data_IF_528310314253
#
_entry.id   IF_528310314253
#
_cell.length_a   1.000
_cell.length_b   1.000
_cell.length_c   1.000
_cell.angle_alpha   90.00
_cell.angle_beta   90.00
_cell.angle_gamma   90.00
#
_symmetry.space_group_name_H-M   'P 1'
#
loop_
_entity.id
_entity.type
_entity.pdbx_description
1 polymer ?
#
# COMPACT_ATOMS: atom_id res chain seq x y z
N UNK A 1 12.97 -2.74 7.55
CA UNK A 1 12.07 -1.91 6.47
C UNK A 1 12.99 -1.16 5.93
N UNK A 2 13.80 -1.39 4.94
CA UNK A 2 14.79 -0.45 4.13
C UNK A 2 14.47 0.13 2.82
N UNK A 3 15.05 1.25 2.79
CA UNK A 3 13.81 1.74 1.55
C UNK A 3 13.98 0.54 0.09
N UNK A 4 14.90 -0.18 -0.29
CA UNK A 4 14.57 -1.01 -0.75
C UNK A 4 13.83 -1.76 -1.23
N UNK A 5 13.80 -2.25 0.44
CA UNK A 5 12.72 -3.20 0.45
C UNK A 5 10.70 -2.76 0.75
N UNK A 6 11.06 -1.81 1.09
CA UNK A 6 9.46 -0.43 0.36
C UNK A 6 9.29 -0.51 -0.70
N UNK A 7 10.59 0.30 -1.16
CA UNK A 7 9.64 -0.17 -3.02
C UNK A 7 9.43 -0.90 -3.10
N UNK A 8 10.25 -2.59 -3.50
CA UNK A 8 9.50 -3.45 -3.59
C UNK A 8 8.55 -3.90 -3.34
N UNK A 9 8.30 -3.70 -2.13
CA UNK A 9 6.44 -3.60 -1.74
C UNK A 9 5.59 -2.95 -2.23
N UNK A 10 6.01 -1.58 -2.73
CA UNK A 10 4.89 -0.81 -3.02
C UNK A 10 4.62 -0.85 -4.81
N UNK A 11 5.82 -1.25 -5.35
CA UNK A 11 5.94 -1.48 -6.84
C UNK A 11 5.13 -2.78 -6.63
N UNK A 12 5.43 -4.17 -6.17
CA UNK A 12 4.76 -5.54 -6.54
C UNK A 12 3.23 -5.30 -5.81
N UNK A 13 3.06 -4.64 -4.93
CA UNK A 13 1.51 -4.20 -4.65
C UNK A 13 0.76 -3.85 -5.67
N UNK A 14 1.60 -2.46 -6.49
CA UNK A 14 0.73 -1.97 -7.47
C UNK A 14 -0.23 -2.67 -8.46
N UNK A 15 0.86 -3.57 -9.11
CA UNK A 15 0.75 -4.41 -9.96
C UNK A 15 -0.34 -5.49 -9.57
N UNK A 16 -0.89 -5.38 -8.23
CA UNK A 16 -2.16 -6.12 -8.09
C UNK A 16 -2.98 -5.66 -7.15
N UNK A 17 -4.10 -5.23 -8.58
CA UNK A 17 -5.16 -4.15 -7.70
C UNK A 17 -6.47 -4.89 -6.77
N UNK A 18 -6.39 -6.36 -6.61
CA UNK A 18 -7.05 -7.16 -6.14
C UNK A 18 -6.77 -7.50 -4.74
N UNK A 19 -5.62 -6.30 -4.17
CA UNK A 19 -5.37 -6.49 -3.02
C UNK A 19 -5.86 -5.33 -2.11
N UNK A 20 -6.04 -4.03 -3.13
CA UNK A 20 -6.81 -3.06 -2.40
C UNK A 20 -8.06 -2.09 -3.15
N UNK A 21 -8.13 -2.68 -4.18
CA UNK A 21 -9.10 -2.00 -5.15
C UNK A 21 -10.55 -3.08 -5.58
N UNK A 22 -11.67 -2.46 -4.49
CA UNK A 22 -12.96 -2.92 -4.20
C UNK A 22 -13.37 -3.43 -5.35
N UNK A 23 -13.14 -2.88 -6.51
CA UNK A 23 -14.18 -2.83 -7.78
C UNK A 23 -13.34 -4.12 -8.92
N UNK A 24 -12.27 -4.89 -8.02
CA UNK A 24 -11.60 -6.21 -9.00
C UNK A 24 -12.42 -7.43 -8.49
N UNK A 25 -12.72 -7.95 -9.87
CA UNK A 25 -13.65 -9.39 -9.29
C UNK A 25 -12.87 -9.79 -8.29
N UNK A 26 -11.42 -10.20 -7.90
CA UNK A 26 -10.93 -10.53 -7.17
C UNK A 26 -10.84 -10.08 -5.77
N UNK A 27 -11.55 -8.81 -5.32
CA UNK A 27 -11.15 -8.22 -4.02
C UNK A 27 -11.60 -9.07 -3.18
N UNK A 28 -12.93 -9.37 -3.04
CA UNK A 28 -13.49 -10.65 -2.33
C UNK A 28 -13.26 -11.72 -2.23
N UNK A 29 -12.33 -12.16 -3.57
CA UNK A 29 -11.83 -13.69 -2.98
C UNK A 29 -10.93 -13.54 -2.17
N UNK A 30 -10.42 -14.70 -1.64
CA UNK A 30 -9.81 -14.68 0.04
C UNK A 30 -8.35 -15.64 -0.48
N UNK A 31 -8.45 -16.09 -1.37
CA UNK A 31 -7.73 -17.18 -1.73
C UNK A 31 -6.82 -16.69 -3.40
N UNK A 32 -7.65 -16.20 -4.32
CA UNK A 32 -6.65 -15.17 -5.08
C UNK A 32 -6.20 -14.36 -4.23
N UNK A 33 -6.59 -13.76 -3.44
CA UNK A 33 -5.85 -12.10 -2.15
C UNK A 33 -4.70 -13.23 -1.78
N UNK A 34 -5.05 -14.05 -1.18
CA UNK A 34 -3.66 -14.96 -0.42
C UNK A 34 -2.85 -15.37 -1.50
N UNK A 35 -2.95 -15.93 -2.69
CA UNK A 35 -2.30 -16.19 -3.94
C UNK A 35 -1.37 -14.76 -4.03
N UNK A 36 -1.96 -14.00 -4.02
CA UNK A 36 -0.97 -12.96 -4.68
C UNK A 36 -0.27 -11.92 -3.95
N UNK A 37 -1.39 -12.06 -2.70
CA UNK A 37 0.22 -11.76 -1.69
C UNK A 37 1.26 -11.92 -1.11
N UNK A 38 0.98 -13.91 -1.50
CA UNK A 38 2.57 -14.35 -1.02
C UNK A 38 3.36 -13.59 -2.52
N UNK A 39 3.18 -13.84 -3.63
CA UNK A 39 3.90 -13.71 -5.00
C UNK A 39 4.13 -12.16 -4.77
N UNK A 40 3.61 -10.94 -3.90
CA UNK A 40 4.46 -10.04 -3.50
C UNK A 40 5.07 -10.14 -2.21
N UNK A 41 5.24 -11.10 -1.25
CA UNK A 41 6.22 -11.46 -0.22
C UNK A 41 7.21 -11.83 -0.92
N UNK A 42 7.60 -13.01 -1.94
CA UNK A 42 8.09 -13.20 -2.28
C UNK A 42 9.06 -12.02 -3.41
N UNK A 43 8.78 -11.33 -3.54
CA UNK A 43 8.97 -10.25 -4.32
C UNK A 43 9.92 -9.70 -3.28
N UNK A 44 9.76 -9.51 -2.12
CA UNK A 44 10.49 -8.37 -0.89
C UNK A 44 11.14 -9.26 -0.25
N UNK A 45 11.22 -10.77 -0.46
CA UNK A 45 11.96 -11.40 0.15
C UNK A 45 13.64 -11.47 -0.49
N UNK A 46 13.59 -11.53 -1.14
CA UNK A 46 15.08 -10.38 -1.86
C UNK A 46 15.90 -9.57 -0.94
N UNK A 47 15.17 -8.36 -0.34
CA UNK A 47 15.61 -7.27 0.20
C UNK A 47 15.31 -7.76 1.59
N UNK A 48 14.28 -8.42 2.35
CA UNK A 48 13.91 -9.27 3.30
C UNK A 48 13.95 -10.40 3.89
N UNK A 49 14.57 -11.36 3.87
CA UNK A 49 14.50 -13.38 3.93
C UNK A 49 13.71 -12.97 5.07
N UNK A 50 12.91 -13.82 5.09
CA UNK A 50 12.35 -14.81 6.21
C UNK A 50 10.73 -13.70 6.35
N UNK A 51 10.57 -12.96 5.60
CA UNK A 51 9.27 -11.98 5.33
C UNK A 51 8.10 -12.87 5.60
N UNK A 52 7.18 -12.65 6.40
CA UNK A 52 5.58 -12.86 6.02
C UNK A 52 4.74 -12.38 5.22
N UNK A 53 3.48 -13.25 5.00
CA UNK A 53 2.18 -12.16 4.21
C UNK A 53 1.93 -11.10 5.52
N UNK A 54 1.53 -11.99 6.62
CA UNK A 54 1.25 -11.23 7.58
C UNK A 54 1.80 -9.80 7.95
N UNK A 55 3.88 -9.60 7.96
CA UNK A 55 3.97 -8.46 8.25
C UNK A 55 3.92 -7.78 6.68
N UNK A 56 4.20 -8.43 5.32
CA UNK A 56 4.20 -6.91 4.17
C UNK A 56 2.63 -6.93 4.00
N UNK A 57 1.45 -7.30 4.73
CA UNK A 57 0.29 -6.95 4.21
C UNK A 57 -0.08 -5.97 5.53
N UNK A 58 0.76 -6.18 6.97
CA UNK A 58 0.92 -4.96 8.00
C UNK A 58 1.16 -3.77 7.28
N UNK A 59 2.65 -4.10 6.89
CA UNK A 59 3.67 -3.26 6.37
C UNK A 59 2.75 -2.09 5.16
N UNK A 60 2.43 -2.39 4.46
CA UNK A 60 1.58 -1.92 2.85
C UNK A 60 0.06 -1.18 3.93
N UNK A 61 -0.79 -2.15 4.80
CA UNK A 61 -1.41 -1.14 5.33
C UNK A 61 -0.97 0.39 6.03
N UNK A 62 0.08 0.25 6.59
CA UNK A 62 0.67 1.09 8.12
C UNK A 62 1.23 2.25 6.69
N UNK A 63 1.90 1.98 5.47
CA UNK A 63 1.83 2.97 4.36
C UNK A 63 1.06 3.30 3.99
N UNK A 64 -0.16 2.89 3.54
CA UNK A 64 -1.17 3.82 3.05
C UNK A 64 -2.02 4.22 3.50
N UNK A 65 -2.43 3.82 4.71
CA UNK A 65 -2.54 5.09 5.71
C UNK A 65 -2.06 6.24 6.33
N UNK A 66 -0.75 6.09 6.29
CA UNK A 66 0.54 6.92 6.57
C UNK A 66 0.32 8.32 5.08
N UNK A 67 0.57 7.76 3.92
CA UNK A 67 -0.09 8.74 2.86
C UNK A 67 -1.22 9.01 3.14
N UNK A 68 -2.41 8.04 2.97
CA UNK A 68 -3.85 8.56 3.26
C UNK A 68 -3.75 10.18 4.51
N UNK A 69 -3.23 9.43 5.70
CA UNK A 69 -3.34 11.01 6.39
C UNK A 69 -2.61 12.16 6.16
N UNK A 70 -1.50 11.75 6.02
CA UNK A 70 -0.28 12.79 4.79
C UNK A 70 -1.27 13.72 3.68
N UNK A 71 -1.47 12.79 2.91
CA UNK A 71 -2.47 13.28 1.43
C UNK A 71 -3.35 14.48 2.13
N UNK A 72 -4.14 14.14 3.13
CA UNK A 72 -5.30 14.69 3.83
C UNK A 72 -5.16 16.47 4.23
N UNK A 73 -4.08 16.13 4.98
CA UNK A 73 -3.36 17.67 5.59
C UNK A 73 -2.73 18.36 4.17
N UNK A 74 -2.18 17.66 3.69
CA UNK A 74 -2.12 18.36 2.17
C UNK A 74 -3.05 19.10 1.62
N UNK A 75 -4.02 18.39 1.10
CA UNK A 75 -5.40 18.97 0.63
C UNK A 75 -5.74 19.96 1.55
N UNK A 76 -6.08 20.20 2.73
CA UNK A 76 -6.47 20.85 3.45
C UNK A 76 -5.74 22.41 3.60
N UNK A 77 -4.60 21.92 3.92
CA UNK A 77 -3.44 23.00 3.28
C UNK A 77 -3.64 23.75 2.44
N UNK A 78 -4.06 23.38 1.31
CA UNK A 78 -4.42 23.97 0.03
C UNK A 78 -5.69 24.22 -0.17
N UNK A 79 -6.84 23.96 0.19
CA UNK A 79 -7.98 24.51 0.64
C UNK A 79 -8.17 25.76 1.64
N UNK A 80 -7.33 25.51 2.73
CA UNK A 80 -7.33 26.73 3.50
C UNK A 80 -6.73 28.27 3.43
N UNK A 81 -5.57 27.55 2.36
CA UNK A 81 -5.30 29.24 1.42
C UNK A 81 -5.57 29.86 0.50
N UNK A 82 -7.00 29.50 0.32
CA UNK A 82 -7.64 30.22 -0.84
C UNK A 82 -9.00 30.92 -0.22
N UNK A 83 -8.70 31.29 0.98
CA UNK A 83 -9.80 32.83 1.30
C UNK A 83 -8.82 34.15 1.13
N UNK A 84 -9.74 34.43 0.12
CA UNK A 84 -9.53 35.98 -0.13
C UNK A 84 -10.23 36.47 0.64
N UNK A 85 -9.61 37.53 1.75
CA UNK A 85 -10.05 38.68 2.52
C UNK A 85 -11.17 39.31 1.39
N UNK A 86 -12.55 39.61 1.60
CA UNK A 86 -12.83 40.85 1.20
C UNK A 86 -13.90 41.11 2.03
#
# INVERSE_FOLDING_TARGET
>A
WTNESISSLIEAYKEEPCLYAVNTPNYHNKHARNKVLQKVCDSVSMYRPGITENECATKFHNLRNQFNIENSKVKASIKSGTGTDD
#
